data_IF_843483513027
#
_entry.id   IF_843483513027
#
_cell.length_a   1.000
_cell.length_b   1.000
_cell.length_c   1.000
_cell.angle_alpha   90.00
_cell.angle_beta   90.00
_cell.angle_gamma   90.00
#
_symmetry.space_group_name_H-M   'P 1'
#
loop_
_entity.id
_entity.type
_entity.pdbx_description
1 polymer ?
#
# COMPACT_ATOMS: atom_id res chain seq x y z
N UNK A 1 5.36 -17.71 -5.52
CA UNK A 1 6.07 -16.38 -5.81
C UNK A 1 6.69 -16.57 -7.25
N UNK A 2 6.05 -14.97 -7.75
CA UNK A 2 6.36 -14.56 -9.33
C UNK A 2 7.78 -13.26 -8.99
N UNK A 3 8.50 -13.37 -8.92
CA UNK A 3 9.63 -12.62 -9.38
C UNK A 3 9.24 -11.33 -10.17
N UNK A 4 9.64 -10.05 -10.03
CA UNK A 4 8.47 -9.19 -10.53
C UNK A 4 10.25 -8.17 -11.43
N UNK A 5 11.56 -8.85 -11.26
CA UNK A 5 12.68 -7.88 -11.79
C UNK A 5 12.63 -7.17 -13.09
N UNK A 6 11.41 -7.73 -14.30
CA UNK A 6 11.41 -6.81 -15.56
C UNK A 6 10.43 -5.99 -15.19
N UNK A 7 9.35 -5.89 -14.36
CA UNK A 7 8.99 -4.35 -14.25
C UNK A 7 9.32 -4.04 -13.20
N UNK A 8 10.65 -4.33 -12.33
CA UNK A 8 11.37 -3.19 -11.57
C UNK A 8 12.32 -2.67 -12.61
N UNK A 9 13.12 -3.76 -13.04
CA UNK A 9 14.55 -2.90 -14.33
C UNK A 9 13.35 -1.72 -15.41
N UNK A 10 12.34 -2.11 -15.97
CA UNK A 10 11.66 -1.07 -16.26
C UNK A 10 11.47 0.11 -16.01
N UNK A 11 11.25 0.22 -14.77
CA UNK A 11 10.89 1.35 -13.77
C UNK A 11 11.99 2.34 -13.88
N UNK A 12 13.50 2.15 -14.06
CA UNK A 12 14.53 2.24 -14.03
C UNK A 12 14.70 3.01 -15.79
N UNK A 13 14.10 2.03 -16.48
CA UNK A 13 15.04 2.33 -17.66
C UNK A 13 13.69 3.44 -18.30
N UNK A 14 12.57 3.68 -17.76
CA UNK A 14 11.83 4.48 -18.68
C UNK A 14 11.05 5.76 -17.67
N UNK A 15 12.08 6.84 -17.57
CA UNK A 15 11.54 7.97 -16.82
C UNK A 15 10.07 8.46 -16.39
N UNK A 16 9.28 8.18 -17.49
CA UNK A 16 7.75 8.08 -17.44
C UNK A 16 7.08 7.94 -16.64
N UNK A 17 7.48 6.56 -16.57
CA UNK A 17 6.82 5.12 -16.15
C UNK A 17 5.53 4.82 -16.39
N UNK A 18 5.92 4.76 -18.06
CA UNK A 18 4.39 4.84 -18.88
C UNK A 18 4.47 3.96 -19.50
N UNK A 19 3.56 2.57 -19.79
CA UNK A 19 3.52 1.93 -20.73
C UNK A 19 2.14 1.95 -21.05
N UNK A 20 2.18 1.05 -22.15
CA UNK A 20 0.58 0.26 -22.95
C UNK A 20 0.03 -0.90 -22.19
N UNK A 21 -0.91 -1.01 -22.26
CA UNK A 21 -1.33 -2.65 -21.12
C UNK A 21 -0.71 -3.69 -21.43
N UNK A 22 -0.12 -4.03 -22.79
CA UNK A 22 0.30 -5.12 -23.19
C UNK A 22 1.68 -5.15 -23.02
N UNK A 23 2.44 -4.36 -22.57
CA UNK A 23 4.08 -4.17 -22.16
C UNK A 23 3.97 -4.06 -20.79
N UNK A 24 2.81 -3.72 -19.89
CA UNK A 24 2.84 -3.84 -18.43
C UNK A 24 2.65 -5.14 -18.46
N UNK A 25 1.81 -6.16 -19.27
CA UNK A 25 1.15 -7.70 -19.25
C UNK A 25 2.73 -8.42 -19.45
N UNK A 26 3.74 -8.15 -20.16
CA UNK A 26 4.76 -8.68 -20.60
C UNK A 26 5.84 -8.73 -19.59
N UNK A 27 6.04 -7.48 -18.79
CA UNK A 27 6.83 -7.41 -17.93
C UNK A 27 6.39 -8.16 -16.47
N UNK A 28 5.19 -7.72 -16.09
CA UNK A 28 4.56 -8.40 -14.98
C UNK A 28 4.65 -9.91 -15.12
N UNK A 29 4.36 -10.44 -16.11
CA UNK A 29 3.55 -11.65 -16.46
C UNK A 29 2.32 -11.89 -15.22
N UNK A 30 2.43 -13.11 -14.87
CA UNK A 30 1.31 -13.56 -13.88
C UNK A 30 1.22 -13.04 -12.32
N UNK A 31 1.85 -11.55 -12.24
CA UNK A 31 2.11 -10.58 -11.32
C UNK A 31 0.86 -9.57 -11.70
N UNK A 32 0.80 -9.60 -13.27
CA UNK A 32 -0.05 -8.62 -13.80
C UNK A 32 -1.35 -7.95 -12.55
N UNK A 33 -2.28 -9.22 -11.94
CA UNK A 33 -3.27 -8.29 -11.07
C UNK A 33 -2.81 -7.44 -10.12
N UNK A 34 -1.66 -7.78 -9.49
CA UNK A 34 -0.91 -7.27 -8.21
C UNK A 34 -0.26 -5.65 -8.92
N UNK A 35 -0.17 -5.49 -10.39
CA UNK A 35 0.64 -4.31 -10.33
C UNK A 35 -0.46 -3.77 -11.35
N UNK A 36 -1.41 -4.17 -11.93
CA UNK A 36 -2.88 -3.17 -12.70
C UNK A 36 -3.78 -1.72 -11.78
N UNK A 37 -3.78 -2.24 -10.05
CA UNK A 37 -4.42 -1.63 -9.39
C UNK A 37 -3.07 -0.18 -8.97
N UNK A 38 -1.85 -0.60 -9.60
CA UNK A 38 -0.88 0.73 -9.56
C UNK A 38 -0.62 1.64 -10.75
N UNK A 39 -1.67 1.39 -11.47
CA UNK A 39 -1.85 1.85 -13.23
C UNK A 39 -2.80 2.98 -13.28
N UNK A 40 -2.81 3.90 -13.83
CA UNK A 40 -3.53 5.13 -14.35
C UNK A 40 -3.30 5.38 -15.49
N UNK A 41 -4.66 5.34 -16.48
CA UNK A 41 -4.54 6.02 -18.04
C UNK A 41 -3.82 7.53 -17.81
N UNK A 42 -3.57 7.73 -18.66
CA UNK A 42 -2.70 9.28 -18.86
C UNK A 42 -3.57 9.89 -20.20
N UNK A 43 -4.16 10.92 -20.34
CA UNK A 43 -4.79 11.46 -21.59
C UNK A 43 -3.73 11.40 -22.91
N UNK A 44 -2.15 11.41 -22.93
CA UNK A 44 -1.64 10.90 -24.29
C UNK A 44 -1.47 9.39 -24.63
N UNK A 45 -1.64 9.11 -25.62
CA UNK A 45 -1.46 7.94 -26.72
C UNK A 45 -0.29 7.64 -26.83
N UNK A 46 0.09 6.58 -26.75
CA UNK A 46 1.79 5.87 -26.92
C UNK A 46 2.02 6.34 -28.41
N UNK A 47 3.19 6.77 -28.85
CA UNK A 47 3.99 6.79 -30.17
C UNK A 47 4.35 5.80 -30.56
N UNK A 48 4.41 4.64 -29.98
CA UNK A 48 5.28 3.75 -30.11
C UNK A 48 4.75 2.27 -28.97
N UNK A 49 4.65 0.89 -29.89
CA UNK A 49 3.54 -0.03 -29.55
C UNK A 49 4.56 -1.33 -29.73
N UNK A 50 4.79 -2.59 -28.65
CA UNK A 50 5.67 -3.61 -28.69
C UNK A 50 5.17 -4.65 -29.79
N UNK A 51 6.53 -4.90 -30.57
CA UNK A 51 6.65 -6.14 -32.07
C UNK A 51 6.34 -7.47 -31.15
N UNK A 52 5.16 -8.21 -31.73
CA UNK A 52 5.38 -9.47 -31.22
C UNK A 52 6.32 -10.11 -31.98
N UNK A 53 6.90 -10.05 -32.97
CA UNK A 53 7.73 -10.80 -33.48
C UNK A 53 9.07 -10.62 -32.91
N UNK A 54 9.30 -9.29 -31.91
CA UNK A 54 10.95 -9.38 -31.95
C UNK A 54 11.22 -8.82 -30.23
N UNK A 55 11.09 -9.03 -29.14
CA UNK A 55 11.38 -8.72 -27.95
C UNK A 55 12.12 -7.43 -28.03
N UNK A 56 11.67 -6.35 -27.28
CA UNK A 56 11.94 -4.89 -27.22
C UNK A 56 12.35 -4.45 -28.13
N UNK A 57 11.83 -4.97 -29.52
CA UNK A 57 11.54 -3.87 -30.71
C UNK A 57 10.25 -2.78 -30.53
N UNK A 58 10.08 -1.80 -31.10
CA UNK A 58 8.67 -1.18 -31.16
C UNK A 58 8.64 -0.59 -32.55
N UNK A 59 7.06 -0.78 -32.52
CA UNK A 59 6.77 -0.13 -33.93
C UNK A 59 5.89 1.01 -33.65
N UNK A 60 6.38 2.18 -34.71
CA UNK A 60 5.89 3.55 -35.07
C UNK A 60 4.55 3.66 -34.76
N UNK A 61 3.03 3.98 -33.65
CA UNK A 61 2.02 4.38 -34.26
C UNK A 61 1.67 5.49 -34.60
N UNK A 62 1.00 5.42 -35.70
CA UNK A 62 0.46 6.51 -36.66
C UNK A 62 -0.95 6.08 -36.03
N UNK A 63 -1.52 8.23 -35.94
CA UNK A 63 -3.00 8.51 -36.18
C UNK A 63 -3.46 8.91 -37.16
N UNK A 64 -4.59 8.09 -37.66
CA UNK A 64 -5.20 8.25 -38.94
C UNK A 64 -6.13 9.67 -38.59
N UNK A 65 -6.42 10.50 -39.71
CA UNK A 65 -7.55 11.43 -39.62
C UNK A 65 -8.98 10.57 -39.36
N UNK A 66 -9.05 9.39 -39.37
CA UNK A 66 -10.34 8.95 -39.36
C UNK A 66 -10.57 8.83 -37.90
N UNK A 67 -9.05 8.44 -36.92
CA UNK A 67 -9.16 8.59 -35.88
C UNK A 67 -8.99 6.49 -35.46
N UNK A 68 -8.19 6.50 -36.38
CA UNK A 68 -7.85 4.88 -36.73
C UNK A 68 -5.92 4.97 -36.20
N UNK A 69 -5.85 4.11 -35.59
CA UNK A 69 -4.38 3.81 -34.99
C UNK A 69 -3.71 2.45 -35.43
N UNK A 70 -2.21 2.94 -36.16
CA UNK A 70 -1.53 1.45 -37.17
C UNK A 70 -0.09 2.14 -36.42
N UNK A 71 0.12 0.63 -36.00
CA UNK A 71 1.71 0.13 -35.59
C UNK A 71 2.11 -0.26 -37.04
N UNK A 72 3.31 0.39 -37.27
CA UNK A 72 3.87 0.45 -38.58
C UNK A 72 5.58 0.03 -37.77
N UNK A 73 5.97 -0.66 -39.06
CA UNK A 73 7.78 -1.35 -38.61
C UNK A 73 7.98 0.03 -39.83
N UNK A 74 8.86 0.89 -39.15
CA UNK A 74 9.58 1.61 -40.49
C UNK A 74 10.62 1.55 -41.43
N UNK A 75 10.73 -0.13 -40.67
CA UNK A 75 12.49 -0.40 -42.17
C UNK A 75 11.21 -1.45 -42.95
N UNK A 76 10.13 -1.65 -42.34
CA UNK A 76 9.14 -2.67 -43.37
C UNK A 76 7.96 -2.26 -43.41
N UNK A 77 7.63 -1.35 -44.31
CA UNK A 77 5.88 -0.50 -44.29
C UNK A 77 4.85 -1.76 -44.98
N UNK A 78 5.19 -2.64 -44.75
CA UNK A 78 4.31 -4.12 -44.79
C UNK A 78 3.80 -4.73 -43.75
N UNK A 79 4.95 -4.66 -42.88
CA UNK A 79 4.54 -5.33 -41.39
C UNK A 79 3.88 -4.07 -40.76
N UNK A 80 2.70 -3.73 -40.29
CA UNK A 80 1.18 -2.95 -40.13
C UNK A 80 0.25 -4.01 -39.17
N UNK A 81 -0.07 -3.23 -38.30
CA UNK A 81 -1.00 -3.78 -37.12
C UNK A 81 -1.92 -2.34 -36.55
N UNK A 82 -3.39 -3.02 -37.02
CA UNK A 82 -4.24 -2.06 -37.06
C UNK A 82 -4.33 -2.22 -35.18
N UNK A 83 -4.54 -1.28 -34.41
CA UNK A 83 -5.11 -0.70 -33.41
C UNK A 83 -6.12 -0.26 -32.62
N UNK A 84 -6.50 -0.68 -31.70
CA UNK A 84 -7.80 0.35 -30.96
C UNK A 84 -7.15 1.30 -30.41
N UNK A 85 -8.34 2.53 -29.99
CA UNK A 85 -8.05 3.44 -29.38
C UNK A 85 -7.93 3.16 -27.68
N UNK A 86 -7.91 2.13 -27.35
CA UNK A 86 -7.49 1.32 -25.84
C UNK A 86 -6.22 0.94 -26.12
N UNK A 87 -5.81 0.05 -27.19
CA UNK A 87 -4.56 -0.22 -27.29
C UNK A 87 -3.13 0.93 -27.17
N UNK A 88 -3.65 2.09 -27.72
CA UNK A 88 -2.85 3.07 -27.54
C UNK A 88 -2.54 4.21 -25.74
N UNK A 89 -3.53 3.92 -25.09
CA UNK A 89 -3.68 4.07 -23.74
C UNK A 89 -2.10 3.71 -23.35
N UNK A 90 -1.51 5.28 -22.83
CA UNK A 90 -0.63 4.87 -21.68
C UNK A 90 -1.03 5.05 -20.63
N UNK A 91 -0.27 3.83 -19.39
CA UNK A 91 -1.09 3.98 -18.54
C UNK A 91 0.32 4.03 -17.50
N UNK A 92 0.33 5.44 -16.89
CA UNK A 92 1.43 5.26 -15.53
C UNK A 92 1.57 4.92 -14.29
N UNK A 93 2.63 5.12 -13.88
CA UNK A 93 2.75 4.35 -12.45
C UNK A 93 2.19 4.98 -11.60
N UNK A 94 1.63 4.96 -10.58
CA UNK A 94 0.74 6.20 -9.72
C UNK A 94 1.83 5.65 -8.16
N UNK A 95 2.40 6.60 -8.35
CA UNK A 95 3.40 6.15 -7.11
C UNK A 95 2.95 6.63 -5.84
N UNK A 96 1.60 6.79 -5.26
CA UNK A 96 0.98 6.70 -4.09
C UNK A 96 0.24 5.35 -4.17
N UNK A 97 -0.37 5.02 -4.82
CA UNK A 97 -0.69 3.30 -5.03
C UNK A 97 0.77 2.80 -4.71
N UNK A 98 1.78 2.31 -5.68
CA UNK A 98 3.06 1.99 -5.26
C UNK A 98 3.30 2.29 -3.79
N UNK A 99 3.09 3.53 -2.96
CA UNK A 99 3.57 3.83 -1.46
C UNK A 99 2.94 2.85 -0.82
N UNK A 100 1.67 2.51 -1.04
CA UNK A 100 0.60 1.84 -0.29
C UNK A 100 1.27 0.51 -0.15
N UNK A 101 1.35 0.19 -1.41
CA UNK A 101 1.72 -1.52 -1.56
C UNK A 101 2.85 -2.04 -1.22
N UNK A 102 3.85 -0.64 -1.39
CA UNK A 102 5.49 -1.37 -0.50
C UNK A 102 4.97 -1.16 0.43
N UNK A 103 4.56 -0.62 1.26
CA UNK A 103 4.24 -0.04 2.96
C UNK A 103 3.39 -1.11 3.42
N UNK A 104 2.52 -1.80 3.36
CA UNK A 104 1.79 -2.93 3.61
C UNK A 104 1.85 -4.04 3.53
N UNK A 105 3.52 -4.12 2.06
CA UNK A 105 4.43 -5.23 1.88
C UNK A 105 5.57 -5.17 2.96
N UNK A 106 6.19 -4.63 3.16
CA UNK A 106 7.63 -4.36 4.07
C UNK A 106 7.04 -4.39 5.51
N UNK A 107 7.54 -5.25 6.36
CA UNK A 107 7.10 -5.77 7.42
C UNK A 107 8.24 -4.21 8.22
N UNK A 108 6.95 -3.73 9.01
CA UNK A 108 7.73 -2.32 10.12
C UNK A 108 8.17 -0.86 9.64
N UNK A 109 7.32 -0.79 8.50
CA UNK A 109 7.35 0.31 7.85
C UNK A 109 5.94 1.21 7.58
N UNK A 110 6.47 2.15 8.46
CA UNK A 110 5.11 3.26 8.80
C UNK A 110 4.53 4.31 7.33
N UNK A 111 3.33 4.28 7.11
CA UNK A 111 3.51 5.21 5.93
C UNK A 111 3.54 6.31 5.70
N UNK A 112 4.55 7.00 4.97
CA UNK A 112 4.88 8.65 5.13
C UNK A 112 3.42 8.77 4.25
N UNK A 113 3.41 10.37 5.15
CA UNK A 113 2.56 11.52 4.66
C UNK A 113 2.86 12.61 4.08
N UNK A 114 4.56 12.53 3.51
CA UNK A 114 4.60 13.71 2.47
C UNK A 114 4.21 13.21 1.18
N UNK A 115 3.77 14.80 0.59
CA UNK A 115 2.95 14.64 -0.63
C UNK A 115 3.83 14.24 -1.57
N UNK A 116 3.45 13.37 -2.96
CA UNK A 116 3.81 12.37 -3.88
C UNK A 116 3.40 13.50 -4.95
N UNK A 117 5.31 13.22 -5.31
CA UNK A 117 4.90 13.94 -6.97
C UNK A 117 5.09 12.78 -8.02
N UNK A 118 4.20 13.13 -8.91
CA UNK A 118 4.28 11.48 -9.89
C UNK A 118 5.62 11.48 -10.77
N UNK A 119 6.34 12.77 -10.95
CA UNK A 119 7.31 12.22 -11.46
C UNK A 119 8.81 12.38 -10.92
N UNK A 120 8.66 12.10 -9.39
CA UNK A 120 9.34 11.97 -8.52
C UNK A 120 10.50 10.55 -8.52
N UNK A 121 11.80 11.35 -9.02
CA UNK A 121 12.65 10.18 -8.65
C UNK A 121 12.91 9.44 -6.94
N UNK A 122 12.54 10.05 -6.18
CA UNK A 122 12.97 9.90 -4.69
C UNK A 122 11.57 9.63 -4.31
N UNK A 123 10.97 8.84 -3.22
CA UNK A 123 9.90 8.24 -3.13
C UNK A 123 9.93 7.98 -1.98
N UNK A 124 10.09 9.01 -0.62
CA UNK A 124 9.95 8.66 0.92
C UNK A 124 8.54 7.69 1.14
N UNK A 125 9.14 6.24 1.65
CA UNK A 125 7.74 5.74 1.52
C UNK A 125 7.29 5.38 3.18
N UNK A 126 8.29 5.69 4.13
CA UNK A 126 8.11 6.42 5.25
C UNK A 126 9.08 5.60 6.32
N UNK A 127 8.77 5.50 7.61
CA UNK A 127 9.81 4.84 8.39
C UNK A 127 9.69 3.44 8.99
N UNK A 128 11.17 2.99 9.21
CA UNK A 128 11.44 1.57 9.87
C UNK A 128 11.06 2.27 11.34
N UNK A 129 10.34 2.01 12.18
CA UNK A 129 10.26 2.13 13.70
C UNK A 129 10.73 0.71 14.52
N UNK A 130 11.93 -0.13 14.62
CA UNK A 130 12.17 -1.11 15.19
C UNK A 130 11.62 -0.74 16.68
N UNK A 131 11.72 0.17 16.93
CA UNK A 131 11.48 0.65 18.40
C UNK A 131 10.96 2.20 18.79
N UNK A 132 9.94 2.47 20.07
CA UNK A 132 9.85 3.92 20.05
C UNK A 132 10.64 4.98 19.21
N UNK A 133 11.63 5.27 19.77
CA UNK A 133 12.68 5.81 19.62
C UNK A 133 13.66 6.10 18.56
N UNK A 134 13.40 5.00 17.86
CA UNK A 134 14.12 5.05 16.45
C UNK A 134 13.78 4.87 15.52
N UNK A 135 13.70 5.80 14.77
CA UNK A 135 13.06 6.05 13.60
C UNK A 135 14.17 6.60 12.31
N UNK A 136 13.68 5.62 11.13
CA UNK A 136 14.62 5.72 10.37
C UNK A 136 14.08 5.75 8.73
N UNK A 137 14.05 6.81 8.08
CA UNK A 137 13.65 6.73 6.62
C UNK A 137 13.69 5.76 5.66
N UNK A 138 12.64 5.61 5.09
CA UNK A 138 13.18 4.52 3.88
C UNK A 138 12.16 4.96 2.68
N UNK A 139 13.13 5.35 1.50
CA UNK A 139 12.58 5.85 0.48
C UNK A 139 13.20 4.58 -0.58
N UNK A 140 12.30 4.98 -2.14
CA UNK A 140 12.47 4.50 -3.14
C UNK A 140 13.22 5.00 -3.97
N UNK A 141 14.19 5.14 -4.60
CA UNK A 141 14.93 6.04 -5.69
C UNK A 141 14.78 5.32 -6.92
N UNK A 142 13.91 5.85 -7.75
CA UNK A 142 13.69 5.70 -8.98
C UNK A 142 14.45 6.08 -10.27
N UNK A 143 15.59 5.92 -10.04
CA UNK A 143 16.33 7.06 -11.36
C UNK A 143 16.79 6.37 -12.68
N UNK A 144 16.99 6.82 -13.57
CA UNK A 144 17.30 5.92 -14.74
C UNK A 144 19.03 5.96 -15.04
N UNK A 145 20.18 6.13 -14.66
CA UNK A 145 20.92 6.07 -14.34
C UNK A 145 21.73 6.13 -13.06
N UNK A 146 23.30 5.72 -13.39
CA UNK A 146 24.10 5.42 -12.28
C UNK A 146 24.38 7.33 -11.90
N UNK A 147 24.77 8.21 -12.94
CA UNK A 147 24.79 9.52 -12.39
C UNK A 147 23.54 10.44 -11.86
N UNK A 148 22.51 9.65 -12.02
CA UNK A 148 21.18 10.31 -11.12
C UNK A 148 20.79 9.75 -9.91
N UNK A 149 21.20 8.45 -10.18
CA UNK A 149 21.48 7.77 -8.40
C UNK A 149 22.55 8.03 -7.70
N UNK A 150 23.70 8.64 -8.07
CA UNK A 150 24.68 9.08 -7.51
C UNK A 150 24.39 10.72 -6.85
N UNK A 151 23.82 11.56 -7.84
CA UNK A 151 23.57 12.85 -7.23
C UNK A 151 22.25 12.74 -5.78
N UNK A 152 21.29 12.19 -6.46
CA UNK A 152 20.29 11.19 -5.24
C UNK A 152 20.81 11.05 -4.18
N UNK A 153 21.49 10.41 -3.64
CA UNK A 153 22.43 9.79 -2.97
C UNK A 153 23.08 10.64 -2.08
N UNK A 154 23.64 11.94 -3.11
CA UNK A 154 24.44 12.81 -2.23
C UNK A 154 23.95 13.47 -1.58
N UNK A 155 22.39 13.97 -2.25
CA UNK A 155 21.48 15.34 -1.43
C UNK A 155 21.01 14.45 -0.15
N UNK A 156 21.52 12.84 -0.23
CA UNK A 156 20.18 12.10 0.74
C UNK A 156 21.47 12.33 1.98
N UNK A 157 22.78 12.09 2.06
CA UNK A 157 24.21 12.17 2.51
C UNK A 157 24.00 13.30 3.35
N UNK A 158 24.14 14.43 2.39
CA UNK A 158 23.92 15.83 3.25
C UNK A 158 23.22 16.24 3.67
N UNK A 159 21.68 15.73 3.84
CA UNK A 159 20.54 16.16 4.56
C UNK A 159 20.07 15.13 5.64
N UNK A 160 21.35 14.64 5.91
CA UNK A 160 21.22 13.36 7.13
C UNK A 160 21.70 14.05 8.36
N UNK A 161 20.77 14.04 9.36
CA UNK A 161 21.05 14.68 10.50
C UNK A 161 21.60 13.65 11.47
N UNK A 162 21.25 12.23 11.37
CA UNK A 162 21.51 11.04 12.19
C UNK A 162 19.85 10.77 12.29
N UNK A 163 19.22 9.23 12.05
CA UNK A 163 20.09 8.39 12.45
C UNK A 163 20.72 7.52 11.34
N UNK A 164 20.80 7.87 10.11
CA UNK A 164 20.77 6.87 8.78
C UNK A 164 19.52 6.71 8.30
N UNK A 165 19.54 5.91 7.17
CA UNK A 165 18.04 5.41 6.46
C UNK A 165 18.65 4.68 5.22
N UNK A 166 17.37 3.92 5.08
CA UNK A 166 17.41 2.65 4.52
C UNK A 166 16.58 3.18 2.53
N UNK A 167 17.50 3.10 1.47
CA UNK A 167 17.76 3.77 0.70
C UNK A 167 16.96 2.36 -0.66
N UNK A 168 15.64 2.36 -1.05
CA UNK A 168 15.46 1.33 -1.95
C UNK A 168 15.77 1.30 -3.41
N UNK A 169 16.21 1.06 -4.06
CA UNK A 169 16.18 1.31 -5.82
C UNK A 169 15.10 0.38 -6.71
N UNK A 170 14.83 0.21 -7.30
CA UNK A 170 14.11 -0.83 -8.06
C UNK A 170 14.85 -2.36 -8.19
N UNK A 171 16.27 -2.19 -9.06
CA UNK A 171 17.05 -3.44 -9.06
C UNK A 171 18.46 -2.97 -8.43
N UNK A 172 19.42 -3.55 -8.35
CA UNK A 172 21.28 -3.40 -8.43
C UNK A 172 21.83 -3.02 -9.58
N UNK A 173 21.03 -2.22 -10.66
CA UNK A 173 21.62 -1.84 -12.35
C UNK A 173 22.30 -0.86 -12.06
N UNK A 174 22.16 0.18 -11.42
CA UNK A 174 22.68 1.42 -11.19
C UNK A 174 23.96 1.35 -10.36
N UNK A 175 23.99 0.37 -9.13
CA UNK A 175 25.33 0.37 -8.08
C UNK A 175 26.14 0.23 -8.66
N UNK A 176 27.23 1.06 -8.11
CA UNK A 176 29.20 0.52 -7.96
C UNK A 176 29.12 0.76 -6.88
N UNK A 177 30.38 -0.03 -6.43
CA UNK A 177 31.57 -0.14 -4.84
C UNK A 177 31.06 1.39 -4.93
N UNK A 178 31.83 2.17 -5.14
CA UNK A 178 31.75 3.55 -4.83
C UNK A 178 30.24 4.21 -4.64
N UNK A 179 29.21 4.06 -5.34
CA UNK A 179 27.76 4.55 -4.46
C UNK A 179 27.55 3.89 -3.39
N UNK A 180 28.13 2.49 -3.22
CA UNK A 180 27.84 1.64 -1.85
C UNK A 180 28.60 2.44 -0.58
N UNK A 181 30.26 3.10 -1.00
CA UNK A 181 30.43 3.25 0.22
C UNK A 181 30.66 4.50 0.45
N UNK A 182 30.22 5.65 -0.42
CA UNK A 182 29.30 6.85 -0.16
C UNK A 182 28.22 6.41 0.96
N UNK A 183 27.09 5.78 0.40
CA UNK A 183 25.69 5.42 0.92
C UNK A 183 26.19 5.16 3.03
N UNK A 184 27.13 4.39 2.44
CA UNK A 184 28.07 3.58 4.19
C UNK A 184 28.31 4.54 4.38
N UNK A 185 29.15 5.65 4.63
CA UNK A 185 29.87 6.87 5.39
C UNK A 185 28.76 7.39 6.41
N UNK A 186 27.27 7.43 5.46
CA UNK A 186 26.38 8.24 6.21
C UNK A 186 25.42 7.26 6.97
N UNK A 187 25.69 5.87 6.72
CA UNK A 187 24.78 4.72 7.44
C UNK A 187 23.55 4.73 6.74
N UNK A 188 23.87 4.35 5.09
CA UNK A 188 22.87 4.62 4.50
C UNK A 188 22.77 3.07 4.00
N UNK A 189 21.64 2.50 4.16
CA UNK A 189 21.81 1.04 3.32
C UNK A 189 21.14 1.05 1.71
N UNK A 190 22.01 0.69 0.73
CA UNK A 190 21.36 0.60 -0.45
C UNK A 190 20.51 -0.93 -0.47
N UNK A 191 19.22 -0.84 -0.83
CA UNK A 191 18.89 -2.07 -1.13
C UNK A 191 17.75 -2.29 -2.58
N UNK A 192 17.54 -3.40 -3.24
CA UNK A 192 17.18 -3.15 -4.21
C UNK A 192 15.72 -4.03 -3.99
N UNK A 193 14.91 -3.63 -4.42
CA UNK A 193 13.28 -3.86 -4.17
C UNK A 193 12.73 -5.01 -4.59
N UNK A 194 13.84 -5.17 -6.39
CA UNK A 194 13.59 -6.89 -6.99
C UNK A 194 14.05 -8.08 -5.52
N UNK A 195 14.91 -7.90 -5.07
CA UNK A 195 14.95 -8.79 -4.13
C UNK A 195 14.30 -9.04 -2.63
N UNK A 196 13.68 -8.05 -2.13
CA UNK A 196 12.90 -7.99 -1.07
C UNK A 196 11.77 -7.93 -1.00
N UNK A 197 10.91 -7.82 -2.10
CA UNK A 197 9.45 -7.69 -2.73
C UNK A 197 9.23 -8.44 -3.58
N UNK A 198 8.33 -9.51 -3.77
CA UNK A 198 7.94 -10.25 -4.56
C UNK A 198 6.39 -10.64 -4.66
N UNK A 199 5.22 -11.14 -5.66
CA UNK A 199 4.16 -10.85 -5.54
C UNK A 199 4.04 -12.34 -4.80
N UNK A 200 3.31 -12.66 -4.04
CA UNK A 200 2.21 -13.96 -3.87
C UNK A 200 0.86 -13.80 -3.65
N UNK A 201 0.01 -14.62 -4.20
CA UNK A 201 -1.01 -14.56 -4.32
C UNK A 201 -1.85 -13.11 -4.76
N UNK A 202 -1.11 -12.53 -6.03
CA UNK A 202 -1.51 -11.23 -6.46
C UNK A 202 -1.55 -10.02 -5.48
N UNK A 203 -0.70 -9.98 -4.35
CA UNK A 203 -0.23 -9.21 -3.60
C UNK A 203 0.86 -9.12 -3.47
N UNK A 204 1.99 -8.13 -3.22
CA UNK A 204 3.20 -7.64 -2.78
C UNK A 204 3.03 -7.97 -1.32
N UNK A 205 4.32 -8.80 -1.19
CA UNK A 205 4.53 -9.23 0.07
C UNK A 205 6.48 -9.50 0.44
N UNK A 206 6.59 -9.20 1.82
CA UNK A 206 8.12 -9.03 1.85
C UNK A 206 9.22 -10.64 1.92
N UNK A 207 10.30 -10.64 1.42
CA UNK A 207 10.91 -11.74 0.75
C UNK A 207 11.68 -11.80 1.87
N UNK A 208 12.80 -12.92 2.65
CA UNK A 208 13.17 -13.17 3.62
C UNK A 208 14.44 -12.08 3.45
N UNK A 209 14.89 -11.84 2.56
CA UNK A 209 16.13 -11.01 2.20
C UNK A 209 15.64 -9.84 2.80
N UNK A 210 14.60 -9.35 2.86
CA UNK A 210 14.39 -8.28 4.02
C UNK A 210 14.79 -7.79 5.32
N UNK A 211 14.49 -8.99 6.23
CA UNK A 211 15.37 -9.19 7.27
C UNK A 211 16.57 -8.95 7.41
N UNK A 212 17.30 -10.14 6.19
CA UNK A 212 18.76 -9.79 6.59
C UNK A 212 19.08 -8.33 5.78
N UNK A 213 18.51 -7.41 5.19
CA UNK A 213 19.08 -6.02 5.36
C UNK A 213 18.87 -5.46 6.56
N UNK A 214 17.60 -5.81 7.01
CA UNK A 214 17.45 -4.79 8.53
C UNK A 214 18.11 -4.86 9.49
N UNK A 215 18.36 -6.52 9.54
CA UNK A 215 19.34 -7.31 10.60
C UNK A 215 20.77 -6.00 10.13
N UNK A 216 21.66 -6.09 9.16
CA UNK A 216 22.66 -5.79 8.68
C UNK A 216 22.72 -4.13 8.81
N UNK A 217 21.76 -3.76 8.47
CA UNK A 217 21.29 -2.35 9.23
C UNK A 217 21.08 -1.73 10.22
N UNK A 218 20.74 -2.49 11.48
CA UNK A 218 20.53 -2.79 12.19
C UNK A 218 22.10 -2.51 12.94
N UNK A 219 23.34 -3.31 12.75
CA UNK A 219 23.79 -3.19 13.13
C UNK A 219 24.73 -1.89 12.45
N UNK A 220 24.83 -1.35 11.64
CA UNK A 220 25.10 -0.63 10.52
C UNK A 220 25.17 0.78 11.71
N UNK A 221 23.68 0.86 12.17
CA UNK A 221 23.51 2.13 12.95
C UNK A 221 23.54 1.85 14.57
N UNK A 222 23.97 0.56 15.40
CA UNK A 222 24.48 -0.23 16.09
C UNK A 222 23.10 -0.02 17.12
N UNK A 223 22.44 -0.64 16.65
CA UNK A 223 20.90 -0.55 17.50
C UNK A 223 20.92 -2.29 17.25
N UNK A 224 20.79 -2.45 18.95
CA UNK A 224 19.63 -3.80 19.53
C UNK A 224 18.63 -3.73 19.27
N UNK A 225 18.27 -5.01 18.41
CA UNK A 225 16.78 -5.23 17.81
C UNK A 225 16.39 -6.23 19.13
N UNK A 226 14.81 -5.74 19.71
CA UNK A 226 14.12 -6.71 20.33
C UNK A 226 13.99 -8.20 19.71
N UNK A 227 14.06 -9.08 20.61
CA UNK A 227 13.74 -10.61 19.73
C UNK A 227 12.28 -10.88 19.08
N UNK A 228 11.72 -9.70 19.78
CA UNK A 228 9.79 -9.83 19.19
C UNK A 228 9.77 -8.53 18.19
N UNK A 229 10.83 -8.19 17.35
CA UNK A 229 10.31 -7.12 17.05
C UNK A 229 9.48 -6.19 15.72
N UNK A 230 9.49 -7.88 15.12
CA UNK A 230 8.39 -7.67 13.63
C UNK A 230 7.19 -8.00 14.41
N UNK A 231 7.40 -8.72 15.87
CA UNK A 231 6.04 -9.13 16.65
C UNK A 231 4.99 -8.19 17.24
N UNK A 232 5.50 -6.37 16.99
CA UNK A 232 5.15 -6.06 17.17
C UNK A 232 3.38 -5.61 16.44
N UNK A 233 2.47 -5.96 17.06
CA UNK A 233 1.12 -5.51 17.12
C UNK A 233 1.18 -4.09 16.93
N UNK A 234 1.02 -3.19 15.74
CA UNK A 234 1.28 -1.76 15.38
C UNK A 234 0.70 -1.23 16.66
N UNK A 235 2.14 -0.70 17.21
CA UNK A 235 1.69 -0.02 18.16
C UNK A 235 0.63 0.80 18.42
N UNK A 236 -0.63 0.75 19.31
CA UNK A 236 -1.54 1.39 19.23
C UNK A 236 -1.24 2.81 18.36
N UNK A 237 -1.85 2.75 17.06
CA UNK A 237 -2.03 4.08 16.63
C UNK A 237 -3.44 4.58 17.20
N UNK A 238 -3.57 5.67 17.88
CA UNK A 238 -4.73 5.96 18.32
C UNK A 238 -5.93 5.90 17.68
N UNK A 239 -6.49 5.25 18.33
CA UNK A 239 -7.60 3.73 16.77
C UNK A 239 -7.84 5.19 15.93
N UNK A 240 -7.81 4.57 14.43
CA UNK A 240 -8.63 5.34 13.73
C UNK A 240 -9.78 4.95 13.90
N UNK A 241 -10.82 6.45 13.60
CA UNK A 241 -11.83 6.71 14.17
C UNK A 241 -12.86 5.76 13.83
N UNK A 242 -12.54 4.86 12.51
CA UNK A 242 -13.17 3.79 12.10
C UNK A 242 -12.96 2.51 12.79
N UNK A 243 -12.23 2.00 13.83
CA UNK A 243 -11.92 1.09 14.32
C UNK A 243 -12.30 1.14 15.63
N UNK A 244 -12.25 2.58 15.72
CA UNK A 244 -13.48 2.79 17.37
C UNK A 244 -14.26 2.58 16.98
N UNK A 245 -15.02 3.24 15.81
CA UNK A 245 -16.55 2.63 15.14
C UNK A 245 -16.94 1.02 15.41
N UNK A 246 -15.71 0.45 14.37
CA UNK A 246 -16.26 -1.25 14.16
C UNK A 246 -16.04 -1.55 16.23
N UNK A 247 -15.14 -1.65 16.74
CA UNK A 247 -15.13 -2.24 18.15
C UNK A 247 -16.53 -1.59 18.78
N UNK A 248 -16.97 -0.73 18.93
CA UNK A 248 -17.87 -0.30 19.17
C UNK A 248 -19.64 -0.86 19.26
N UNK A 249 -19.66 -1.14 17.37
CA UNK A 249 -20.18 -1.89 16.73
C UNK A 249 -20.68 -3.02 17.45
N UNK A 250 -19.33 -4.00 16.97
CA UNK A 250 -19.18 -5.29 17.61
C UNK A 250 -20.27 -5.36 19.46
N UNK A 251 -19.48 -4.53 20.05
CA UNK A 251 -19.90 -4.60 21.56
C UNK A 251 -21.77 -4.28 21.58
N UNK A 252 -21.87 -3.54 20.70
CA UNK A 252 -23.36 -3.31 21.16
C UNK A 252 -24.14 -4.58 20.58
N UNK A 253 -23.62 -4.92 19.02
CA UNK A 253 -24.26 -5.90 18.60
C UNK A 253 -24.58 -7.42 19.56
N UNK A 254 -23.31 -7.61 20.37
CA UNK A 254 -23.29 -8.06 21.49
C UNK A 254 -24.50 -8.22 22.47
N UNK A 255 -24.20 -6.85 23.18
CA UNK A 255 -25.12 -6.41 23.98
C UNK A 255 -26.72 -6.77 23.24
N UNK A 256 -27.40 -6.19 22.37
CA UNK A 256 -28.32 -6.43 21.68
C UNK A 256 -28.62 -7.99 21.59
N UNK A 257 -28.00 -8.81 21.31
CA UNK A 257 -28.34 -10.50 21.06
C UNK A 257 -28.29 -10.87 22.49
N UNK A 258 -27.72 -10.27 23.48
CA UNK A 258 -27.64 -10.59 25.22
C UNK A 258 -29.50 -10.06 25.45
N UNK A 259 -29.92 -8.67 25.20
CA UNK A 259 -30.82 -8.11 25.41
C UNK A 259 -32.20 -8.65 24.87
N UNK A 260 -31.83 -9.20 24.08
CA UNK A 260 -33.25 -10.29 22.84
C UNK A 260 -32.99 -12.01 23.18
N UNK A 261 -32.18 -12.55 23.74
CA UNK A 261 -32.57 -13.71 24.60
C UNK A 261 -32.35 -13.78 25.68
N UNK A 262 -32.37 -12.67 26.37
CA UNK A 262 -33.06 -12.59 27.82
C UNK A 262 -34.45 -12.14 27.46
N UNK A 263 -35.02 -11.23 27.07
CA UNK A 263 -36.44 -10.52 26.37
C UNK A 263 -37.38 -12.26 25.96
N UNK A 264 -36.34 -12.75 25.13
CA UNK A 264 -37.26 -14.27 24.51
C UNK A 264 -37.34 -15.41 25.43
N UNK A 265 -36.38 -15.12 26.37
CA UNK A 265 -36.22 -16.27 27.61
C UNK A 265 -37.42 -16.01 28.66
N UNK A 266 -37.57 -14.71 28.81
CA UNK A 266 -38.62 -14.35 29.67
C UNK A 266 -39.97 -14.47 29.45
N UNK A 267 -40.03 -14.38 27.67
CA UNK A 267 -41.47 -14.86 26.87
C UNK A 267 -41.66 -16.41 27.32
N UNK A 268 -40.83 -16.97 27.06
CA UNK A 268 -40.70 -18.50 27.35
C UNK A 268 -41.07 -19.13 28.36
N UNK A 269 -41.26 -18.10 29.30
CA UNK A 269 -41.57 -18.59 30.55
C UNK A 269 -42.63 -18.15 31.26
N UNK A 270 -43.76 -17.11 30.05
CA UNK A 270 -44.87 -16.90 30.71
C UNK A 270 -44.57 -15.39 30.80
N UNK A 271 -43.46 -14.50 31.50
CA UNK A 271 -43.45 -13.31 31.68
C UNK A 271 -43.19 -12.54 30.33
N UNK A 272 -43.81 -11.31 31.41
CA UNK A 272 -43.57 -10.22 30.10
C UNK A 272 -42.13 -9.84 29.71
N UNK A 273 -41.95 -9.55 28.53
CA UNK A 273 -40.76 -9.43 28.18
C UNK A 273 -40.33 -7.71 28.62
N UNK A 274 -39.10 -8.05 29.44
CA UNK A 274 -38.16 -6.76 29.68
C UNK A 274 -36.81 -6.62 29.06
N UNK A 275 -36.14 -5.71 28.58
CA UNK A 275 -35.19 -4.79 28.08
C UNK A 275 -33.96 -5.22 29.22
N UNK A 276 -32.77 -5.55 28.61
CA UNK A 276 -31.16 -4.97 29.53
C UNK A 276 -31.16 -3.98 29.57
N UNK A 277 -31.25 -3.31 30.50
CA UNK A 277 -30.70 -1.73 30.24
C UNK A 277 -29.50 -1.31 29.52
N UNK A 278 -29.66 -0.45 28.15
CA UNK A 278 -28.83 -0.11 27.43
C UNK A 278 -27.95 0.39 28.48
N UNK A 279 -26.55 0.20 27.78
CA UNK A 279 -25.64 0.46 28.70
C UNK A 279 -24.68 1.69 28.14
N UNK A 280 -24.67 1.98 29.64
CA UNK A 280 -23.96 3.70 29.49
C UNK A 280 -22.99 3.97 28.65
N UNK A 281 -22.39 5.11 28.21
CA UNK A 281 -21.31 5.49 26.91
C UNK A 281 -19.65 4.53 27.92
N UNK A 282 -19.94 4.72 29.33
CA UNK A 282 -18.35 4.74 30.04
C UNK A 282 -18.72 3.52 30.20
N UNK A 283 -19.62 2.42 30.05
CA UNK A 283 -19.18 0.74 30.39
C UNK A 283 -19.20 -0.06 28.83
N UNK A 284 -20.15 1.01 27.72
CA UNK A 284 -19.34 0.64 26.52
C UNK A 284 -17.76 0.84 26.05
N UNK A 285 -17.80 2.12 26.38
CA UNK A 285 -16.13 2.32 26.42
C UNK A 285 -15.24 1.54 27.05
N UNK A 286 -15.56 0.84 28.64
CA UNK A 286 -15.11 -0.38 29.08
C UNK A 286 -14.37 -1.39 28.43
N UNK A 287 -16.28 -1.85 27.81
CA UNK A 287 -16.06 -3.54 26.87
C UNK A 287 -15.11 -3.14 25.77
N UNK A 288 -15.33 -2.06 25.24
CA UNK A 288 -14.60 -1.82 24.08
C UNK A 288 -12.89 -1.60 24.23
N UNK A 289 -12.87 -1.64 24.95
CA UNK A 289 -10.98 -1.18 25.34
C UNK A 289 -10.66 0.29 24.76
N UNK A 290 -11.57 1.16 24.83
CA UNK A 290 -11.78 2.67 25.07
C UNK A 290 -11.86 3.57 25.88
N UNK A 291 -11.11 5.31 25.62
CA UNK A 291 -11.70 6.28 26.67
C UNK A 291 -13.18 6.15 26.20
N UNK A 292 -14.04 7.06 27.76
CA UNK A 292 -15.39 7.55 27.27
C UNK A 292 -15.75 8.82 26.18
N UNK A 293 -14.60 9.85 26.19
CA UNK A 293 -14.76 11.03 25.15
C UNK A 293 -14.53 9.86 23.37
N UNK A 294 -14.10 9.04 23.28
CA UNK A 294 -14.23 8.18 21.93
C UNK A 294 -15.14 7.75 21.86
N UNK A 295 -16.36 7.41 22.35
CA UNK A 295 -17.34 6.78 22.20
C UNK A 295 -18.71 7.98 22.06
N UNK A 296 -18.41 8.81 22.70
CA UNK A 296 -19.25 10.10 22.64
C UNK A 296 -18.60 10.75 21.08
N UNK A 297 -17.36 10.90 20.53
CA UNK A 297 -16.57 11.28 19.72
C UNK A 297 -17.31 10.34 18.50
N UNK A 298 -16.80 9.15 18.64
CA UNK A 298 -18.18 7.98 17.17
C UNK A 298 -19.40 8.14 17.11
N UNK A 299 -20.16 8.23 17.96
CA UNK A 299 -20.96 8.24 18.16
C UNK A 299 -21.69 9.39 17.08
N UNK A 300 -21.15 10.60 17.77
CA UNK A 300 -21.18 12.16 16.69
C UNK A 300 -20.46 11.90 15.31
N UNK A 301 -20.08 11.39 15.08
CA UNK A 301 -19.62 10.38 13.23
C UNK A 301 -20.44 10.93 12.30
N UNK A 302 -20.10 11.21 11.29
CA UNK A 302 -21.25 11.13 10.19
C UNK A 302 -21.10 9.99 9.66
N UNK A 303 -19.77 9.62 9.48
CA UNK A 303 -19.71 7.96 9.06
C UNK A 303 -20.52 6.60 9.38
N UNK A 304 -20.37 7.30 10.87
CA UNK A 304 -21.05 5.67 12.48
C UNK A 304 -22.59 5.62 11.93
N UNK A 305 -23.18 5.07 10.65
CA UNK A 305 -24.14 5.03 10.51
C UNK A 305 -24.83 3.74 11.38
N UNK A 306 -24.23 2.73 10.79
CA UNK A 306 -24.69 1.30 12.06
C UNK A 306 -24.23 1.59 13.17
N UNK A 307 -23.28 2.31 13.78
CA UNK A 307 -23.00 2.64 15.63
C UNK A 307 -24.32 3.18 15.77
N UNK A 308 -24.60 4.23 15.18
CA UNK A 308 -25.92 4.98 15.69
C UNK A 308 -27.51 3.86 15.60
N UNK A 309 -27.97 3.11 14.78
CA UNK A 309 -28.84 2.08 14.37
C UNK A 309 -29.37 1.74 15.59
N UNK A 310 -27.57 0.78 15.86
CA UNK A 310 -27.20 -0.06 16.93
C UNK A 310 -27.81 0.68 18.42
N UNK A 311 -27.19 1.45 18.66
CA UNK A 311 -27.85 2.80 19.89
C UNK A 311 -28.68 2.88 19.85
N UNK A 312 -29.88 2.84 18.89
CA UNK A 312 -30.66 3.48 19.13
C UNK A 312 -31.93 2.03 18.84
N UNK A 313 -31.63 1.07 18.65
CA UNK A 313 -32.26 0.28 18.39
C UNK A 313 -32.38 -0.79 20.32
N UNK A 314 -31.12 -0.05 20.68
CA UNK A 314 -31.05 -0.80 22.46
C UNK A 314 -32.27 -0.12 23.22
N UNK A 315 -32.86 0.94 22.64
CA UNK A 315 -33.83 1.98 23.37
C UNK A 315 -35.36 1.10 22.59
N UNK A 316 -34.98 0.21 22.22
CA UNK A 316 -36.60 -0.24 21.53
C UNK A 316 -36.75 -2.22 22.51
N UNK A 317 -37.70 -2.24 22.79
CA UNK A 317 -37.94 -3.60 23.06
C UNK A 317 -38.52 -4.12 21.49
N UNK A 318 -39.33 -3.70 20.23
CA UNK A 318 -39.36 -4.59 19.59
C UNK A 318 -38.54 -4.32 18.66
N UNK A 319 -37.66 -3.40 18.66
CA UNK A 319 -36.64 -3.98 17.17
C UNK A 319 -35.56 -4.18 18.54
N UNK A 320 -34.86 -4.61 19.60
CA UNK A 320 -34.39 -5.69 19.50
C UNK A 320 -34.73 -6.89 19.67
N UNK A 321 -36.09 -7.44 19.89
CA UNK A 321 -36.61 -8.62 19.74
C UNK A 321 -36.53 -9.23 18.36
N UNK A 322 -36.62 -7.83 17.29
CA UNK A 322 -37.13 -8.28 15.53
C UNK A 322 -35.34 -8.42 15.12
N UNK A 323 -33.85 -8.11 15.64
CA UNK A 323 -32.96 -8.21 15.81
C UNK A 323 -32.63 -9.05 15.46
N UNK A 324 -31.60 -9.43 14.02
CA UNK A 324 -31.10 -10.64 13.25
C UNK A 324 -29.47 -10.02 12.95
N UNK A 325 -28.84 -10.78 13.34
CA UNK A 325 -27.04 -10.08 13.19
C UNK A 325 -27.32 -10.38 11.53
N UNK A 326 -26.20 -9.37 11.07
CA UNK A 326 -26.36 -9.36 9.26
C UNK A 326 -24.99 -10.43 9.49
N UNK A 327 -25.35 -11.28 8.52
CA UNK A 327 -24.36 -12.45 7.80
C UNK A 327 -23.50 -11.85 7.24
#
# INVERSE_FOLDING_TARGET
MTRLATFWRLLEQRPSRAAVMVEWAEVAGEALPAIQPLLRPVARCATAYPDERSPGRRLKVVRHGDGTFVAIDEQDWQHRRTLTAEDVVLHQLDLKNLRGALCAALSCVSVSRTRTERSASVLQLGNWEPKKAARFPVYLLICSSRTALRTVILDRVAAVDKPGAILLTPTRTHWSDELEALARSRKLILVATSEVVDVVDGRFEETPAWEEYLQAFAQMVKLTLPGNYRNKKPAPIRGTRAANIEKLEKELEKHLLAARDHAHSLRDRGLEPVLLPRPAQKDLAARAGLEEYDVSRCLGDRRAKVLKILWDTADSLEDVMKYQRRR
#
